data_IF_625716174138
#
_entry.id   IF_625716174138
#
_cell.length_a   1.000
_cell.length_b   1.000
_cell.length_c   1.000
_cell.angle_alpha   90.00
_cell.angle_beta   90.00
_cell.angle_gamma   90.00
#
_symmetry.space_group_name_H-M   'P 1'
#
loop_
_entity.id
_entity.type
_entity.pdbx_description
1 polymer ?
#
# COMPACT_ATOMS: atom_id res chain seq x y z
N UNK A 1 -11.45 -12.73 -11.42
CA UNK A 1 -10.53 -13.72 -11.84
C UNK A 1 -10.64 -14.14 -10.58
N UNK A 2 -10.47 -15.34 -9.95
CA UNK A 2 -10.23 -15.45 -8.60
C UNK A 2 -9.12 -15.44 -8.09
N UNK A 3 -8.85 -15.08 -6.61
CA UNK A 3 -7.55 -15.01 -6.02
C UNK A 3 -6.45 -16.21 -6.46
N UNK A 4 -5.45 -16.08 -6.50
CA UNK A 4 -3.99 -17.15 -6.81
C UNK A 4 -3.48 -16.90 -5.30
N UNK A 5 -3.48 -18.26 -4.43
CA UNK A 5 -3.19 -18.36 -3.26
C UNK A 5 -1.57 -17.96 -3.12
N UNK A 6 -1.09 -18.47 -4.30
CA UNK A 6 0.49 -17.86 -4.26
C UNK A 6 0.71 -16.78 -4.77
N UNK A 7 0.09 -15.60 -5.23
CA UNK A 7 -0.05 -14.53 -5.44
C UNK A 7 -0.27 -13.59 -4.41
N UNK A 8 0.81 -12.42 -3.84
CA UNK A 8 0.80 -12.10 -2.71
C UNK A 8 -0.13 -10.88 -3.08
N UNK A 9 -0.79 -10.35 -1.99
CA UNK A 9 -1.56 -9.15 -2.01
C UNK A 9 -0.99 -7.63 -1.43
N UNK A 10 0.19 -7.66 -1.26
CA UNK A 10 0.95 -6.35 -1.06
C UNK A 10 1.91 -6.09 -2.09
N UNK A 11 1.74 -4.89 -2.41
CA UNK A 11 2.87 -4.47 -3.04
C UNK A 11 4.38 -4.67 -3.60
N UNK A 12 5.14 -4.38 -1.97
CA UNK A 12 6.11 -4.95 -2.38
C UNK A 12 6.63 -6.63 -2.06
N UNK A 13 5.69 -7.44 -1.48
CA UNK A 13 5.66 -8.88 -1.89
C UNK A 13 5.25 -9.17 -3.27
N UNK A 14 4.43 -8.60 -3.84
CA UNK A 14 4.45 -8.51 -5.53
C UNK A 14 5.33 -8.88 -6.80
N UNK A 15 6.29 -7.10 -5.88
CA UNK A 15 7.58 -6.95 -6.79
C UNK A 15 8.58 -7.95 -6.61
N UNK A 16 8.38 -8.65 -5.21
CA UNK A 16 9.68 -9.69 -5.38
C UNK A 16 9.32 -10.93 -5.86
N UNK A 17 7.43 -11.24 -5.82
CA UNK A 17 7.14 -12.07 -6.41
C UNK A 17 7.36 -12.58 -7.99
N UNK A 18 6.75 -11.02 -8.92
CA UNK A 18 7.04 -10.58 -10.21
C UNK A 18 8.18 -10.62 -10.50
N UNK A 19 9.50 -10.32 -9.97
CA UNK A 19 11.11 -10.04 -10.22
C UNK A 19 11.44 -11.51 -10.01
N UNK A 20 11.23 -12.53 -8.95
CA UNK A 20 11.41 -13.91 -9.01
C UNK A 20 10.87 -14.78 -10.66
N UNK A 21 9.49 -14.29 -10.61
CA UNK A 21 9.05 -14.96 -11.53
C UNK A 21 9.41 -14.44 -12.85
N UNK A 22 9.80 -13.48 -12.93
CA UNK A 22 10.52 -12.60 -14.26
C UNK A 22 11.28 -13.48 -14.60
N UNK A 23 12.45 -13.62 -13.74
CA UNK A 23 13.62 -14.21 -14.09
C UNK A 23 13.98 -15.39 -14.17
N UNK A 24 13.01 -16.32 -13.42
CA UNK A 24 13.26 -17.69 -13.70
C UNK A 24 12.51 -18.26 -14.73
N UNK A 25 11.44 -17.81 -14.81
CA UNK A 25 10.42 -18.60 -16.14
C UNK A 25 10.94 -19.09 -17.60
N UNK A 26 12.60 -18.02 -17.84
CA UNK A 26 13.44 -18.45 -19.04
C UNK A 26 13.80 -19.58 -19.06
N UNK A 27 14.32 -19.84 -17.60
CA UNK A 27 14.95 -21.38 -17.35
C UNK A 27 14.38 -21.99 -17.37
N UNK A 28 13.16 -22.65 -17.33
CA UNK A 28 11.91 -23.39 -17.31
C UNK A 28 11.39 -23.66 -18.80
N UNK A 29 11.16 -22.74 -19.34
CA UNK A 29 10.45 -22.62 -20.54
C UNK A 29 10.75 -23.40 -22.03
N UNK A 30 11.77 -24.19 -21.84
CA UNK A 30 11.91 -24.92 -22.75
C UNK A 30 11.40 -26.44 -22.17
N UNK A 31 11.76 -26.58 -21.02
CA UNK A 31 11.50 -27.77 -20.48
C UNK A 31 9.80 -28.30 -20.46
N UNK A 32 9.25 -27.45 -20.03
CA UNK A 32 7.62 -26.91 -20.03
C UNK A 32 6.77 -27.24 -21.52
N UNK A 33 8.11 -26.31 -22.46
CA UNK A 33 7.28 -27.27 -23.44
C UNK A 33 6.18 -25.66 -23.97
N UNK A 34 6.73 -24.42 -23.37
CA UNK A 34 6.11 -23.50 -23.21
C UNK A 34 6.29 -22.58 -25.27
N UNK A 35 5.70 -21.84 -25.82
CA UNK A 35 5.61 -21.20 -26.64
C UNK A 35 6.63 -19.81 -26.27
N UNK A 36 7.99 -19.85 -27.24
CA UNK A 36 8.86 -18.90 -26.81
C UNK A 36 8.02 -17.25 -26.69
N UNK A 37 7.18 -17.19 -27.95
CA UNK A 37 6.14 -15.99 -27.61
C UNK A 37 5.59 -15.74 -26.77
N UNK A 38 4.93 -16.62 -26.33
CA UNK A 38 4.27 -16.16 -25.29
C UNK A 38 4.97 -16.19 -23.69
N UNK A 39 5.59 -16.95 -23.67
CA UNK A 39 6.77 -16.40 -22.76
C UNK A 39 7.62 -14.97 -22.64
N UNK A 40 8.28 -14.69 -23.72
CA UNK A 40 8.38 -13.03 -24.15
C UNK A 40 7.35 -11.97 -23.59
N UNK A 41 6.22 -12.54 -24.49
CA UNK A 41 5.19 -11.56 -23.99
C UNK A 41 4.97 -11.50 -22.09
N UNK A 42 4.91 -12.58 -21.70
CA UNK A 42 4.56 -12.53 -20.01
C UNK A 42 6.14 -11.70 -19.42
N UNK A 43 7.12 -12.03 -20.03
CA UNK A 43 8.41 -11.37 -19.41
C UNK A 43 8.26 -9.80 -19.50
N UNK A 44 7.91 -9.36 -20.79
CA UNK A 44 7.79 -7.75 -21.18
C UNK A 44 6.53 -7.76 -20.02
N UNK A 45 5.22 -8.02 -19.64
CA UNK A 45 4.52 -7.55 -18.99
C UNK A 45 4.84 -7.93 -17.48
N UNK A 46 5.28 -8.90 -16.94
CA UNK A 46 6.31 -8.07 -15.52
C UNK A 46 6.78 -7.59 -15.52
N UNK A 47 8.31 -7.00 -16.59
CA UNK A 47 9.06 -6.33 -16.57
C UNK A 47 8.01 -4.22 -16.73
N UNK A 48 6.87 -4.52 -17.22
CA UNK A 48 6.17 -3.37 -16.94
C UNK A 48 4.92 -3.01 -16.01
N UNK A 49 4.42 -4.12 -15.18
CA UNK A 49 4.16 -4.09 -14.19
C UNK A 49 5.14 -3.85 -12.93
N UNK A 50 6.63 -4.55 -12.49
CA UNK A 50 7.42 -3.57 -11.89
C UNK A 50 7.78 -2.30 -12.11
N UNK A 51 8.29 -1.86 -13.31
CA UNK A 51 8.20 -0.18 -13.50
C UNK A 51 7.20 0.55 -12.99
N UNK A 52 5.32 -0.55 -13.07
CA UNK A 52 4.18 0.62 -12.75
C UNK A 52 4.71 0.62 -10.77
N UNK A 53 5.08 -0.50 -10.20
CA UNK A 53 5.05 -0.63 -8.68
C UNK A 53 5.79 -0.37 -8.25
N UNK A 54 7.23 -0.40 -8.76
CA UNK A 54 8.28 0.22 -7.98
C UNK A 54 9.01 1.68 -8.35
N UNK A 55 8.51 1.74 -9.47
CA UNK A 55 9.28 3.36 -10.26
C UNK A 55 8.53 4.63 -10.22
N UNK A 56 7.24 4.11 -11.08
CA UNK A 56 6.09 5.51 -11.07
C UNK A 56 5.89 5.52 -10.48
N UNK A 57 4.84 4.08 -9.47
CA UNK A 57 4.07 4.23 -8.49
C UNK A 57 5.18 5.54 -6.73
N UNK A 58 6.03 5.14 -6.69
CA UNK A 58 6.74 5.89 -6.07
C UNK A 58 7.07 7.03 -6.04
N UNK A 59 7.39 7.55 -7.48
CA UNK A 59 7.47 8.84 -7.87
C UNK A 59 6.10 9.83 -7.80
N UNK A 60 4.94 9.14 -8.18
CA UNK A 60 3.70 9.74 -7.90
C UNK A 60 3.52 10.29 -6.71
N UNK A 61 3.45 8.79 -5.51
CA UNK A 61 3.64 9.15 -4.11
C UNK A 61 4.57 10.37 -3.14
N UNK A 62 5.53 10.87 -3.87
CA UNK A 62 6.44 11.62 -3.98
C UNK A 62 5.97 12.71 -4.08
N UNK A 63 5.36 12.99 -5.44
CA UNK A 63 4.96 14.34 -5.74
C UNK A 63 3.69 14.93 -5.25
N UNK A 64 2.94 13.93 -4.58
CA UNK A 64 1.75 14.43 -3.92
C UNK A 64 2.26 15.49 -2.71
N UNK A 65 2.98 15.41 -1.90
CA UNK A 65 3.94 16.01 -0.59
C UNK A 65 4.57 17.57 -1.28
N UNK A 66 5.19 16.94 -2.70
CA UNK A 66 5.95 18.25 -3.18
C UNK A 66 4.94 18.85 -3.91
N UNK A 67 3.75 19.09 -3.87
CA UNK A 67 2.85 19.32 -4.42
C UNK A 67 2.15 20.83 -3.35
N UNK A 68 1.86 19.77 -1.80
CA UNK A 68 1.24 20.33 -1.05
C UNK A 68 1.91 21.27 -0.52
N UNK A 69 3.81 21.12 -0.55
CA UNK A 69 4.65 22.20 -0.19
C UNK A 69 4.58 23.07 -0.92
N UNK A 70 4.35 22.99 -2.08
CA UNK A 70 4.30 24.39 -3.52
C UNK A 70 2.81 24.86 -2.82
N UNK A 71 1.76 24.62 -2.42
CA UNK A 71 0.81 25.24 -1.83
C UNK A 71 0.83 26.30 -0.84
N UNK A 72 1.47 25.33 0.49
CA UNK A 72 2.37 26.14 1.20
C UNK A 72 3.12 26.95 1.40
N UNK A 73 4.37 27.44 0.43
CA UNK A 73 4.76 28.11 -0.05
C UNK A 73 4.45 29.77 -1.22
N UNK A 74 3.17 29.02 -1.48
CA UNK A 74 2.40 30.25 -2.06
C UNK A 74 1.75 30.76 -1.42
N UNK A 75 1.11 30.39 -0.13
CA UNK A 75 0.75 31.05 0.61
C UNK A 75 0.60 31.99 1.81
N UNK A 76 2.19 31.00 2.28
CA UNK A 76 3.01 31.40 3.72
C UNK A 76 4.37 31.79 2.74
N UNK A 77 4.95 31.89 2.03
CA UNK A 77 6.33 32.00 1.55
C UNK A 77 6.71 33.51 1.55
N UNK A 78 8.03 34.34 1.87
CA UNK A 78 8.60 35.57 1.93
C UNK A 78 8.33 36.61 0.80
N UNK A 79 7.57 36.64 -0.20
CA UNK A 79 6.95 37.15 -1.02
C UNK A 79 8.58 37.30 -2.27
N UNK A 80 9.43 36.88 -1.84
CA UNK A 80 10.69 36.90 -2.54
C UNK A 80 10.99 36.34 -3.67
N UNK A 81 10.16 35.22 -3.87
CA UNK A 81 10.03 34.18 -5.06
C UNK A 81 9.06 34.11 -5.68
N UNK A 82 8.65 34.34 -7.40
CA UNK A 82 7.44 33.55 -8.20
C UNK A 82 6.98 32.32 -7.45
N UNK A 83 5.90 32.10 -7.73
CA UNK A 83 5.80 30.36 -7.26
C UNK A 83 6.07 30.00 -9.02
N UNK A 84 6.25 28.63 -8.84
CA UNK A 84 6.59 27.53 -9.80
C UNK A 84 5.57 26.34 -9.48
N UNK A 85 4.81 25.75 -9.97
CA UNK A 85 3.93 24.91 -10.14
C UNK A 85 4.70 23.28 -10.11
N UNK A 86 4.76 22.85 -9.23
CA UNK A 86 5.77 21.44 -9.62
C UNK A 86 5.09 20.45 -10.50
N UNK A 87 5.73 20.19 -11.37
CA UNK A 87 4.91 19.57 -13.15
C UNK A 87 5.78 18.20 -12.65
N UNK A 88 4.79 16.91 -12.48
CA UNK A 88 4.84 15.39 -12.56
C UNK A 88 5.97 15.18 -13.70
N UNK A 89 6.90 14.54 -13.36
CA UNK A 89 8.09 13.62 -14.82
C UNK A 89 7.83 12.22 -14.69
N UNK A 90 7.03 11.48 -15.23
CA UNK A 90 7.09 10.22 -14.76
C UNK A 90 8.85 9.53 -15.46
N UNK A 91 9.08 8.66 -14.18
CA UNK A 91 10.47 8.27 -14.72
C UNK A 91 10.68 7.56 -15.78
N UNK A 92 12.24 7.34 -16.57
CA UNK A 92 11.62 7.27 -17.46
C UNK A 92 11.91 5.07 -17.64
N UNK A 93 11.23 4.71 -18.53
CA UNK A 93 11.11 3.44 -18.75
C UNK A 93 12.35 2.73 -18.89
N UNK A 94 12.79 1.55 -18.11
CA UNK A 94 14.16 1.16 -17.82
C UNK A 94 14.48 -0.09 -19.66
N UNK A 95 15.61 0.45 -19.60
CA UNK A 95 15.54 -0.66 -20.86
C UNK A 95 15.11 -1.94 -21.05
N UNK A 96 14.44 -2.09 -22.17
CA UNK A 96 13.76 -3.59 -22.35
C UNK A 96 12.06 -3.56 -21.95
N UNK A 97 12.01 -2.48 -21.49
CA UNK A 97 10.58 -2.25 -20.80
C UNK A 97 9.95 -1.68 -21.76
N UNK A 98 8.95 -1.92 -22.35
CA UNK A 98 7.74 -1.15 -22.59
C UNK A 98 6.46 -1.41 -22.35
N UNK A 99 5.45 -0.34 -22.67
CA UNK A 99 3.75 -0.42 -22.29
C UNK A 99 3.23 -1.65 -22.64
N UNK A 100 2.57 -2.33 -21.59
CA UNK A 100 1.53 -3.42 -22.57
C UNK A 100 0.10 -3.22 -22.15
N UNK A 101 -0.61 -4.12 -22.67
CA UNK A 101 -2.19 -4.15 -22.90
C UNK A 101 -2.63 -4.50 -21.12
N UNK A 102 -3.89 -4.11 -20.96
CA UNK A 102 -3.99 -4.33 -19.54
C UNK A 102 -4.65 -5.62 -19.56
N UNK A 103 -4.98 -6.33 -18.09
CA UNK A 103 -4.67 -7.19 -17.95
C UNK A 103 -3.66 -8.33 -17.50
N UNK A 104 -2.32 -7.44 -17.00
CA UNK A 104 -1.12 -8.00 -16.91
C UNK A 104 -1.51 -9.65 -16.06
N UNK A 105 -2.19 -9.57 -14.88
CA UNK A 105 -2.22 -10.74 -14.41
C UNK A 105 -2.69 -11.44 -14.93
N UNK A 106 -3.93 -11.91 -15.43
CA UNK A 106 -4.20 -12.40 -16.33
C UNK A 106 -3.80 -13.45 -17.29
N UNK A 107 -2.90 -12.34 -17.97
CA UNK A 107 -1.84 -13.04 -18.73
C UNK A 107 -0.95 -13.51 -18.33
N UNK A 108 -0.48 -13.53 -16.92
CA UNK A 108 0.43 -14.06 -16.12
C UNK A 108 -0.52 -15.14 -15.82
N UNK A 109 -1.37 -15.31 -14.95
CA UNK A 109 -2.15 -16.84 -14.39
C UNK A 109 -2.32 -17.60 -15.41
N UNK A 110 -2.85 -17.07 -17.04
CA UNK A 110 -3.05 -18.02 -18.10
C UNK A 110 -2.02 -18.55 -18.40
N UNK A 111 -0.75 -17.96 -18.51
CA UNK A 111 0.31 -18.70 -18.45
C UNK A 111 0.95 -19.72 -17.61
N UNK A 112 0.84 -19.62 -16.09
CA UNK A 112 0.46 -20.36 -15.06
C UNK A 112 -0.30 -21.55 -15.48
N UNK A 113 -1.18 -21.44 -14.89
CA UNK A 113 -2.12 -22.35 -15.53
C UNK A 113 -1.18 -23.35 -16.86
N UNK A 114 -1.21 -22.51 -17.79
CA UNK A 114 -0.60 -24.11 -19.11
C UNK A 114 0.41 -24.64 -18.51
N UNK A 115 1.52 -23.89 -17.68
CA UNK A 115 2.51 -24.30 -17.26
C UNK A 115 2.32 -25.91 -16.26
N UNK A 116 1.51 -25.60 -15.41
CA UNK A 116 0.50 -26.70 -14.50
C UNK A 116 0.22 -27.91 -15.24
N UNK A 117 -0.10 -27.93 -16.55
CA UNK A 117 -0.88 -29.21 -17.03
C UNK A 117 0.66 -29.63 -17.95
N UNK A 118 1.53 -29.19 -17.89
CA UNK A 118 2.32 -29.60 -18.76
C UNK A 118 3.04 -31.11 -17.45
N UNK A 119 3.43 -32.00 -18.81
CA UNK A 119 3.81 -33.35 -17.69
C UNK A 119 5.42 -33.32 -17.35
N UNK A 120 6.04 -31.87 -17.84
CA UNK A 120 7.22 -31.63 -16.89
C UNK A 120 7.45 -30.67 -15.99
N UNK A 121 6.17 -30.46 -15.09
CA UNK A 121 5.81 -29.79 -14.38
C UNK A 121 6.20 -30.69 -13.28
N UNK A 122 6.93 -30.07 -12.59
CA UNK A 122 7.48 -30.69 -10.91
C UNK A 122 7.37 -29.73 -9.69
N UNK A 123 7.38 -30.05 -8.47
CA UNK A 123 6.72 -29.34 -7.49
C UNK A 123 7.75 -28.23 -7.32
N UNK A 124 9.62 -28.49 -7.37
CA UNK A 124 10.30 -27.93 -7.45
C UNK A 124 10.40 -26.83 -8.19
N UNK A 125 9.92 -26.99 -9.66
CA UNK A 125 9.66 -25.89 -10.48
C UNK A 125 8.93 -24.73 -9.93
N UNK A 126 7.74 -25.30 -9.45
CA UNK A 126 6.40 -24.62 -8.97
C UNK A 126 7.29 -23.88 -8.27
N UNK A 127 7.80 -23.97 -7.41
CA UNK A 127 8.16 -23.09 -5.94
C UNK A 127 9.07 -22.50 -6.30
N UNK A 128 10.42 -22.81 -6.94
CA UNK A 128 11.37 -22.23 -7.42
C UNK A 128 10.74 -20.98 -8.62
N UNK A 129 10.15 -21.24 -9.14
CA UNK A 129 8.96 -20.03 -9.31
C UNK A 129 7.93 -19.24 -8.57
N UNK A 130 8.04 -19.87 -7.64
CA UNK A 130 6.64 -19.33 -6.57
C UNK A 130 5.28 -19.25 -7.41
N UNK A 131 4.92 -20.18 -8.01
CA UNK A 131 3.67 -20.60 -8.25
C UNK A 131 2.75 -21.73 -7.50
N UNK A 132 3.72 -22.12 -6.91
CA UNK A 132 3.44 -23.49 -5.32
C UNK A 132 3.35 -22.64 -4.27
N UNK A 133 1.98 -22.92 -3.47
CA UNK A 133 2.37 -22.75 -2.21
C UNK A 133 3.40 -23.65 -1.81
N UNK A 134 4.22 -23.27 -0.77
CA UNK A 134 5.47 -24.15 -0.01
C UNK A 134 4.29 -25.10 0.41
N UNK A 135 4.18 -26.73 0.33
CA UNK A 135 3.78 -27.35 1.65
C UNK A 135 4.31 -27.76 2.58
N UNK A 136 3.73 -27.48 3.69
CA UNK A 136 4.27 -27.38 5.11
C UNK A 136 3.61 -26.30 6.44
N UNK A 137 2.52 -26.56 6.82
CA UNK A 137 2.29 -25.83 7.49
C UNK A 137 1.97 -24.33 7.12
N UNK A 138 0.91 -23.64 7.92
CA UNK A 138 0.60 -22.43 8.28
C UNK A 138 2.21 -21.76 8.61
N UNK A 139 3.11 -21.29 7.27
CA UNK A 139 3.90 -20.59 7.59
C UNK A 139 2.99 -19.14 6.65
N UNK A 140 2.00 -18.66 8.21
CA UNK A 140 1.60 -17.55 8.05
C UNK A 140 1.64 -16.38 6.83
N UNK A 141 0.22 -16.76 5.91
CA UNK A 141 -0.55 -15.14 6.50
C UNK A 141 -0.22 -14.58 7.19
N UNK A 142 0.83 -13.93 6.87
CA UNK A 142 1.08 -12.36 7.53
C UNK A 142 -0.16 -12.16 7.98
N UNK A 143 -0.43 -12.47 9.71
CA UNK A 143 -1.76 -12.07 10.10
C UNK A 143 -2.58 -11.12 9.25
N UNK A 144 -3.45 -11.60 8.80
CA UNK A 144 -4.21 -10.88 8.17
C UNK A 144 -5.01 -9.87 9.16
N UNK A 145 -4.29 -8.86 9.72
CA UNK A 145 -4.52 -8.16 10.84
C UNK A 145 -5.61 -7.27 9.73
N UNK A 146 -6.95 -7.72 10.47
CA UNK A 146 -8.46 -7.29 10.15
C UNK A 146 -8.30 -5.72 10.87
N UNK A 147 -7.17 -5.13 10.97
CA UNK A 147 -7.37 -3.77 11.34
C UNK A 147 -6.08 -3.06 11.58
N UNK A 148 -5.66 -1.72 11.47
CA UNK A 148 -4.66 -1.59 11.64
C UNK A 148 -3.97 -1.18 13.01
N UNK A 149 -2.39 -1.66 12.74
CA UNK A 149 -2.21 -0.99 14.11
C UNK A 149 -2.07 -0.13 14.68
N UNK A 150 -2.29 0.38 15.69
CA UNK A 150 -2.53 1.99 16.18
C UNK A 150 -1.35 2.23 17.49
N UNK A 151 -0.85 3.23 17.75
CA UNK A 151 -0.50 3.75 19.04
C UNK A 151 -0.86 4.98 19.14
N UNK A 152 -1.02 5.72 20.29
CA UNK A 152 -1.72 6.69 20.69
C UNK A 152 -0.73 7.77 21.29
N UNK A 153 -0.16 8.70 21.19
CA UNK A 153 0.92 9.19 21.68
C UNK A 153 0.43 11.29 22.37
N UNK A 154 0.12 11.49 23.31
CA UNK A 154 -0.13 12.92 23.55
C UNK A 154 1.17 13.45 23.48
N UNK A 155 0.99 15.06 22.75
CA UNK A 155 1.92 16.13 22.40
C UNK A 155 1.77 16.88 23.35
N UNK A 156 2.27 18.36 23.45
CA UNK A 156 1.72 19.62 23.90
C UNK A 156 1.61 20.55 22.07
N UNK A 157 0.53 20.97 22.19
CA UNK A 157 -0.56 21.43 20.92
C UNK A 157 -0.25 22.97 21.42
N UNK A 158 -0.74 24.00 20.53
CA UNK A 158 -1.43 25.75 20.68
C UNK A 158 -2.42 25.84 21.43
N UNK A 159 -3.34 25.27 22.00
CA UNK A 159 -4.05 25.40 22.90
C UNK A 159 -4.28 24.53 24.01
N UNK A 160 -4.08 23.28 23.46
CA UNK A 160 -4.10 22.00 24.61
C UNK A 160 -3.25 21.34 24.15
N UNK A 161 -2.65 20.15 25.11
CA UNK A 161 -2.37 19.12 24.45
C UNK A 161 -3.24 18.28 23.01
N UNK A 162 -2.55 17.64 22.27
CA UNK A 162 -2.75 17.42 20.80
C UNK A 162 -2.60 15.73 20.79
N UNK A 163 -3.25 15.09 20.03
CA UNK A 163 -2.90 13.29 20.15
C UNK A 163 -2.12 13.22 18.57
N UNK A 164 -1.14 12.01 18.86
CA UNK A 164 -0.21 11.76 17.30
C UNK A 164 -1.23 10.44 17.69
N UNK A 165 -1.49 10.01 16.25
CA UNK A 165 -1.90 9.09 16.26
C UNK A 165 -0.81 7.99 14.81
N UNK A 166 -0.29 7.24 15.80
CA UNK A 166 0.61 6.62 15.13
C UNK A 166 -0.01 5.11 14.75
N UNK A 167 0.35 5.26 13.00
CA UNK A 167 -0.97 3.89 12.69
C UNK A 167 0.35 2.98 11.82
N UNK A 168 0.25 1.48 11.73
CA UNK A 168 0.57 0.82 10.81
C UNK A 168 -0.07 0.62 9.65
N UNK A 169 -0.29 0.70 8.07
CA UNK A 169 -1.13 0.72 6.89
C UNK A 169 -1.02 -0.98 7.01
N UNK A 170 -0.13 -1.94 6.94
CA UNK A 170 -0.18 -3.05 6.54
C UNK A 170 -0.26 -3.41 4.68
N UNK A 171 0.23 -2.13 3.81
CA UNK A 171 -0.12 -2.13 2.68
C UNK A 171 -1.31 -1.22 1.54
N UNK A 172 -2.38 -0.88 2.43
CA UNK A 172 -3.40 -0.36 2.88
C UNK A 172 -2.96 0.68 1.94
N UNK A 173 -4.17 1.77 1.25
CA UNK A 173 -4.31 3.05 1.06
C UNK A 173 -4.29 4.81 1.60
N UNK A 174 -4.99 3.90 2.76
CA UNK A 174 -4.94 4.95 4.15
C UNK A 174 -5.37 4.36 5.36
N UNK A 175 -5.72 5.31 6.46
CA UNK A 175 -6.68 4.96 7.47
C UNK A 175 -7.75 5.55 7.13
N UNK A 176 -8.89 5.04 7.60
CA UNK A 176 -10.27 5.92 7.99
C UNK A 176 -10.29 6.35 9.75
N UNK A 177 -9.91 7.52 10.42
CA UNK A 177 -9.99 7.82 11.64
C UNK A 177 -11.15 8.33 12.14
N UNK A 178 -11.26 7.47 13.54
CA UNK A 178 -12.60 7.85 13.81
C UNK A 178 -12.20 8.42 15.68
N UNK A 179 -13.16 9.38 16.23
CA UNK A 179 -12.81 9.73 17.56
C UNK A 179 -14.03 10.11 18.65
N UNK A 180 -14.53 9.35 19.32
CA UNK A 180 -15.06 9.96 20.79
C UNK A 180 -14.76 10.23 21.54
N UNK A 181 -14.90 11.57 22.11
CA UNK A 181 -14.35 13.16 23.00
C UNK A 181 -15.81 12.50 24.10
N UNK A 182 -15.72 12.75 25.74
CA UNK A 182 -16.47 12.94 26.69
C UNK A 182 -17.45 12.00 26.85
N UNK A 183 -17.43 10.25 26.03
CA UNK A 183 -18.67 9.41 26.25
C UNK A 183 -19.78 9.73 24.71
N UNK A 184 -19.34 11.00 24.18
CA UNK A 184 -20.76 11.38 23.12
C UNK A 184 -20.61 10.30 22.27
N UNK A 185 -20.58 10.87 20.42
CA UNK A 185 -20.88 9.98 19.53
C UNK A 185 -19.25 9.76 19.17
N UNK A 186 -19.30 8.54 18.36
CA UNK A 186 -18.23 8.81 16.77
C UNK A 186 -17.99 9.48 15.98
N UNK A 187 -17.16 10.58 15.48
CA UNK A 187 -16.95 11.40 14.52
C UNK A 187 -16.08 11.17 14.00
N UNK A 188 -15.90 11.28 12.45
CA UNK A 188 -14.79 10.83 11.54
C UNK A 188 -13.97 12.03 12.23
N UNK A 189 -13.27 12.05 11.94
CA UNK A 189 -11.98 12.94 12.30
C UNK A 189 -11.10 13.10 10.43
N UNK A 190 -10.70 12.32 10.04
CA UNK A 190 -9.56 12.19 9.36
C UNK A 190 -9.49 11.00 8.21
N UNK A 191 -9.48 11.27 7.43
CA UNK A 191 -8.51 9.94 6.29
C UNK A 191 -6.87 10.32 5.99
N UNK A 192 -5.88 9.37 6.64
CA UNK A 192 -4.84 10.11 6.55
C UNK A 192 -3.86 8.76 5.86
N UNK A 193 -3.17 9.14 5.02
CA UNK A 193 -2.01 8.18 4.02
C UNK A 193 -0.86 8.29 4.32
N UNK A 194 -0.67 8.81 5.69
CA UNK A 194 1.05 8.46 6.29
C UNK A 194 0.89 8.74 7.98
N UNK A 195 1.23 8.15 8.42
CA UNK A 195 1.51 7.75 9.82
C UNK A 195 2.51 9.09 10.59
N UNK A 196 2.51 10.04 11.08
CA UNK A 196 1.31 9.85 12.39
C UNK A 196 0.28 11.19 11.78
N UNK A 197 -0.78 10.76 12.19
CA UNK A 197 -1.90 11.80 11.95
C UNK A 197 -2.06 12.67 13.55
N UNK A 198 -2.41 14.00 13.39
CA UNK A 198 -2.14 14.89 14.54
C UNK A 198 -3.52 15.39 14.65
N UNK A 199 -4.12 14.93 15.76
CA UNK A 199 -5.28 15.82 16.16
C UNK A 199 -5.33 16.88 17.15
N UNK A 200 -5.44 18.05 16.59
CA UNK A 200 -5.57 19.39 17.67
C UNK A 200 -6.58 20.22 17.87
N UNK A 201 -7.83 19.43 18.03
CA UNK A 201 -8.98 20.12 17.86
C UNK A 201 -8.78 19.88 19.52
N UNK A 202 -9.64 21.64 19.44
CA UNK A 202 -9.93 21.98 20.99
C UNK A 202 -10.42 20.91 22.52
N UNK A 203 -10.19 21.03 23.34
CA UNK A 203 -11.43 20.28 24.42
C UNK A 203 -12.66 20.88 24.24
N UNK A 204 -13.59 20.01 24.36
CA UNK A 204 -14.92 20.31 24.49
C UNK A 204 -15.21 21.33 25.48
N UNK A 205 -14.42 21.22 27.06
CA UNK A 205 -14.98 22.35 27.50
C UNK A 205 -13.43 22.55 28.30
N UNK A 206 -13.22 24.12 27.74
CA UNK A 206 -11.77 24.60 27.80
C UNK A 206 -11.24 24.43 29.52
N UNK A 207 -9.78 24.44 29.77
CA UNK A 207 -9.18 24.25 31.10
C UNK A 207 -9.78 22.34 31.55
N UNK A 208 -10.62 22.27 30.84
CA UNK A 208 -10.95 20.40 31.67
C UNK A 208 -10.49 19.47 31.01
N UNK A 209 -9.89 18.47 31.55
CA UNK A 209 -9.26 17.39 30.91
C UNK A 209 -10.17 16.68 30.05
N UNK A 210 -10.09 15.94 28.98
CA UNK A 210 -10.63 14.88 28.43
C UNK A 210 -10.51 13.72 27.91
N UNK A 211 -11.31 12.37 28.18
CA UNK A 211 -11.06 11.58 27.53
C UNK A 211 -11.55 11.25 25.97
N UNK A 212 -10.10 11.17 25.23
CA UNK A 212 -10.42 10.15 23.64
C UNK A 212 -10.71 9.19 22.97
N UNK A 213 -11.43 8.44 22.51
CA UNK A 213 -11.39 7.09 22.49
C UNK A 213 -11.14 7.15 21.08
N UNK A 214 -10.36 6.40 20.39
CA UNK A 214 -10.03 6.10 18.86
C UNK A 214 -10.65 5.16 18.43
N UNK A 215 -10.79 4.91 16.93
CA UNK A 215 -11.34 3.60 16.60
C UNK A 215 -10.51 3.94 15.06
N UNK A 216 -10.16 2.70 14.36
CA UNK A 216 -9.11 2.95 12.87
C UNK A 216 -9.54 1.99 12.03
N UNK A 217 -10.00 1.97 10.92
CA UNK A 217 -9.98 0.94 9.86
C UNK A 217 -8.94 1.34 8.71
N UNK A 218 -8.24 -0.09 7.84
CA UNK A 218 -8.34 1.04 6.43
C UNK A 218 -9.24 1.74 5.69
N UNK A 219 -8.75 2.04 4.88
CA UNK A 219 -9.37 3.30 3.56
C UNK A 219 -8.81 2.83 2.31
N UNK A 220 -9.38 2.37 1.26
CA UNK A 220 -8.82 2.46 0.06
C UNK A 220 -9.87 2.44 -1.32
N UNK A 221 -9.84 2.92 -2.52
CA UNK A 221 -10.49 3.19 -2.95
C UNK A 221 -11.79 4.50 -2.53
N UNK A 222 -11.48 4.90 -1.66
CA UNK A 222 -12.31 6.46 -1.52
C UNK A 222 -13.41 5.77 -0.51
N UNK A 223 -13.18 4.40 0.37
CA UNK A 223 -14.26 3.73 1.23
C UNK A 223 -13.47 3.39 2.39
N UNK A 224 -13.95 3.37 3.49
CA UNK A 224 -13.30 3.01 4.75
C UNK A 224 -13.77 1.05 4.68
N UNK A 225 -12.67 0.11 4.25
CA UNK A 225 -13.06 -1.40 5.12
C UNK A 225 -13.90 -2.02 5.70
N UNK A 226 -14.52 -1.26 6.81
CA UNK A 226 -15.36 -1.78 8.13
C UNK A 226 -14.54 -2.56 8.86
N UNK A 227 -13.40 -2.82 9.09
CA UNK A 227 -13.04 -3.65 10.01
C UNK A 227 -12.24 -2.91 10.97
N UNK A 228 -12.69 -2.29 11.94
CA UNK A 228 -12.26 -1.51 13.25
C UNK A 228 -11.32 -2.40 14.14
N UNK A 229 -10.24 -1.65 14.44
CA UNK A 229 -9.32 -1.62 15.81
C UNK A 229 -10.31 -1.69 16.62
N UNK A 230 -9.69 -2.49 17.99
CA UNK A 230 -9.78 -2.75 19.47
C UNK A 230 -9.97 -0.98 19.35
N UNK A 231 -10.53 0.04 20.46
CA UNK A 231 -11.04 1.00 20.32
C UNK A 231 -9.91 1.44 21.82
N UNK A 232 -8.95 2.44 21.50
CA UNK A 232 -7.58 2.78 21.74
C UNK A 232 -7.97 4.13 22.77
N UNK A 233 -7.59 4.12 24.15
CA UNK A 233 -8.00 5.86 25.14
C UNK A 233 -6.85 6.07 25.39
N UNK A 234 -7.04 7.66 25.07
CA UNK A 234 -5.71 8.69 26.02
C UNK A 234 -6.50 9.67 26.76
N UNK A 235 -6.01 10.48 27.39
CA UNK A 235 -6.44 11.31 27.76
C UNK A 235 -5.77 12.76 27.87
N UNK A 236 -6.26 14.06 27.16
CA UNK A 236 -5.66 14.98 26.80
C UNK A 236 -6.17 16.30 27.74
N UNK A 237 -4.92 16.79 28.44
CA UNK A 237 -5.38 18.22 29.15
C UNK A 237 -4.90 19.04 28.54
N UNK A 238 -5.52 20.38 29.16
CA UNK A 238 -5.15 22.39 28.74
C UNK A 238 -3.77 21.85 28.66
#
# INVERSE_FOLDING_TARGET
>A
MKPQRYFPSRAGDQIIWLTNFRNKLPQYATQLGLDPARVAEVIATCGFVLYVLEIWLVAVRTFGPTSTAAVNLLLNGDGKKTMELPAFNAPPLPQGVAPVATGALERIFKLVAAMKVSPAFTEAIGLDLGVVARGGGAAAVAADTHSPDIQLEVVGGKVCQAVKVHFVKHGHTGVWIECKRGGGKWEFVAVDTGSPYLDERPLLVAGQPEVREYRVCFWDKGEPNNEWTNIVTITVGP
#
